data_IF_261044410881
#
_entry.id   IF_261044410881
#
_cell.length_a   1.000
_cell.length_b   1.000
_cell.length_c   1.000
_cell.angle_alpha   90.00
_cell.angle_beta   90.00
_cell.angle_gamma   90.00
#
_symmetry.space_group_name_H-M   'P 1'
#
loop_
_entity.id
_entity.type
_entity.pdbx_description
1 polymer ?
#
# COMPACT_ATOMS: atom_id res chain seq x y z
N UNK A 1 18.88 6.19 22.41
CA UNK A 1 17.99 4.86 21.01
C UNK A 1 18.03 3.79 22.21
N UNK A 2 17.31 2.77 22.41
CA UNK A 2 17.27 1.93 22.57
C UNK A 2 17.26 1.12 21.85
N UNK A 3 18.45 0.37 21.75
CA UNK A 3 18.51 -0.43 20.31
C UNK A 3 17.86 -1.59 20.52
N UNK A 4 17.65 -2.11 21.29
CA UNK A 4 16.21 -3.23 21.19
C UNK A 4 14.83 -3.35 20.34
N UNK A 5 14.55 -1.98 20.91
CA UNK A 5 13.53 -1.16 20.67
C UNK A 5 13.49 -0.85 19.24
N UNK A 6 14.93 -0.07 18.49
CA UNK A 6 14.86 -0.36 16.89
C UNK A 6 15.24 -1.37 16.12
N UNK A 7 15.45 -2.43 16.88
CA UNK A 7 16.17 -3.53 16.13
C UNK A 7 14.09 -4.09 16.35
N UNK A 8 13.49 -4.26 17.11
CA UNK A 8 12.49 -5.15 17.12
C UNK A 8 11.24 -3.64 16.32
N UNK A 9 11.13 -2.74 16.17
CA UNK A 9 10.94 -1.47 14.92
C UNK A 9 11.33 -1.93 13.21
N UNK A 10 12.47 -2.18 13.36
CA UNK A 10 13.16 -3.08 12.06
C UNK A 10 12.41 -4.41 11.59
N UNK A 11 12.29 -5.52 12.35
CA UNK A 11 11.54 -6.56 12.65
C UNK A 11 9.93 -6.30 12.18
N UNK A 12 9.84 -5.28 12.62
CA UNK A 12 7.65 -5.25 12.33
C UNK A 12 8.02 -4.80 11.03
N UNK A 13 9.10 -2.99 10.54
CA UNK A 13 8.82 -2.32 9.00
C UNK A 13 9.13 -3.47 8.04
N UNK A 14 10.22 -3.98 8.00
CA UNK A 14 10.90 -4.64 6.80
C UNK A 14 9.48 -5.81 6.25
N UNK A 15 9.04 -6.92 7.68
CA UNK A 15 8.19 -7.79 6.81
C UNK A 15 6.84 -6.97 6.67
N UNK A 16 6.53 -6.22 7.14
CA UNK A 16 4.81 -5.65 6.93
C UNK A 16 5.19 -4.67 5.93
N UNK A 17 6.00 -4.05 5.06
CA UNK A 17 6.42 -3.27 4.15
C UNK A 17 6.37 -4.21 2.57
N UNK A 18 7.38 -5.32 2.78
CA UNK A 18 7.13 -6.47 1.56
C UNK A 18 6.34 -7.14 1.77
N UNK A 19 5.78 -7.42 2.77
CA UNK A 19 4.65 -8.66 2.57
C UNK A 19 3.43 -8.45 1.65
N UNK A 20 2.75 -9.34 0.55
CA UNK A 20 1.62 -8.80 -0.29
C UNK A 20 0.69 -7.78 0.68
N UNK A 21 -0.04 -7.22 -0.25
CA UNK A 21 -0.99 -5.90 0.50
C UNK A 21 -1.74 -5.40 -0.93
N UNK A 22 -2.53 -4.34 -0.48
CA UNK A 22 -2.79 -3.67 -1.33
C UNK A 22 -2.38 -2.91 -2.03
N UNK A 23 -1.49 -2.04 -1.57
CA UNK A 23 -0.20 -1.64 -2.84
C UNK A 23 0.96 -1.96 -3.61
N UNK A 24 1.40 -3.30 -3.16
CA UNK A 24 2.27 -4.28 -3.55
C UNK A 24 1.78 -5.09 -4.23
N UNK A 25 0.56 -5.34 -4.48
CA UNK A 25 -0.13 -6.08 -5.54
C UNK A 25 -0.78 -4.87 -6.45
N UNK A 26 -1.12 -3.93 -6.31
CA UNK A 26 -1.19 -2.73 -7.43
C UNK A 26 -0.42 -2.49 -8.23
N UNK A 27 1.19 -1.99 -7.19
CA UNK A 27 2.19 -1.96 -8.15
C UNK A 27 2.61 -3.21 -8.73
N UNK A 28 2.42 -4.41 -8.59
CA UNK A 28 3.00 -5.35 -9.62
C UNK A 28 1.80 -5.17 -11.08
N UNK A 29 0.46 -4.94 -10.52
CA UNK A 29 -0.36 -4.94 -11.28
C UNK A 29 -0.62 -3.98 -12.19
N UNK A 30 0.67 -2.77 -12.14
CA UNK A 30 0.24 -1.90 -12.77
C UNK A 30 1.64 -1.94 -13.32
N UNK A 31 2.32 -2.18 -13.14
CA UNK A 31 3.77 -2.48 -13.30
C UNK A 31 3.71 -3.73 -14.36
N UNK A 32 2.77 -4.62 -14.27
CA UNK A 32 2.92 -5.67 -15.82
C UNK A 32 2.15 -4.76 -17.10
N UNK A 33 0.91 -4.09 -16.52
CA UNK A 33 0.17 -3.26 -17.82
C UNK A 33 1.30 -2.47 -17.95
N UNK A 34 2.02 -1.20 -17.50
CA UNK A 34 2.37 -0.09 -17.47
C UNK A 34 4.07 -0.19 -17.72
N UNK A 35 4.73 -0.90 -17.13
CA UNK A 35 6.52 -1.41 -17.13
C UNK A 35 6.48 -0.53 -15.75
N UNK A 36 7.86 -0.50 -15.14
CA UNK A 36 8.52 -0.50 -14.26
C UNK A 36 8.32 0.96 -14.34
N UNK A 37 9.20 2.23 -15.25
CA UNK A 37 8.52 3.58 -15.00
C UNK A 37 7.60 4.14 -15.24
N UNK A 38 6.53 3.30 -16.03
CA UNK A 38 4.87 3.98 -15.78
C UNK A 38 4.55 3.87 -14.60
N UNK A 39 4.97 3.13 -13.35
CA UNK A 39 4.52 2.69 -12.25
C UNK A 39 5.43 3.38 -11.28
N UNK A 40 5.95 4.69 -11.34
CA UNK A 40 6.87 5.73 -10.65
C UNK A 40 5.83 6.58 -9.95
N UNK A 41 5.50 6.97 -10.83
CA UNK A 41 4.24 8.51 -10.64
C UNK A 41 3.43 7.72 -9.14
N UNK A 42 2.66 6.50 -9.66
CA UNK A 42 1.79 5.89 -8.70
C UNK A 42 2.36 5.94 -7.50
N UNK A 43 3.79 5.55 -7.33
CA UNK A 43 4.99 4.97 -6.25
C UNK A 43 5.20 6.41 -5.23
N UNK A 44 5.55 7.70 -6.12
CA UNK A 44 5.41 8.41 -5.58
C UNK A 44 4.31 9.20 -5.01
N UNK A 45 3.06 8.92 -5.32
CA UNK A 45 2.30 9.27 -4.86
C UNK A 45 1.85 8.40 -3.50
N UNK A 46 1.80 7.08 -3.55
CA UNK A 46 2.23 6.50 -2.29
C UNK A 46 3.06 6.68 -1.24
N UNK A 47 3.99 7.57 -1.77
CA UNK A 47 5.17 7.63 -0.08
C UNK A 47 4.64 9.05 0.29
N UNK A 48 4.42 10.11 -0.73
CA UNK A 48 2.90 11.03 -0.07
C UNK A 48 2.71 10.57 0.52
N UNK A 49 0.99 9.63 0.34
CA UNK A 49 0.22 9.36 0.92
C UNK A 49 0.50 8.23 2.56
N UNK A 50 1.70 7.66 2.53
CA UNK A 50 2.07 7.10 3.27
C UNK A 50 2.54 8.37 4.59
N UNK A 51 3.21 9.05 4.23
CA UNK A 51 3.72 10.13 4.73
C UNK A 51 2.42 11.32 5.22
N UNK A 52 1.83 11.49 4.54
CA UNK A 52 0.71 12.41 5.21
C UNK A 52 -0.14 11.27 6.22
N UNK A 53 -0.28 10.33 5.90
CA UNK A 53 -1.04 9.18 6.70
C UNK A 53 -0.43 9.12 8.06
N UNK A 54 0.92 8.72 8.37
CA UNK A 54 1.88 8.24 8.92
C UNK A 54 1.91 9.62 9.82
N UNK A 55 2.20 11.08 9.36
CA UNK A 55 2.02 11.82 10.58
C UNK A 55 0.60 12.13 11.23
N UNK A 56 -0.44 12.14 10.19
CA UNK A 56 -1.88 12.05 10.53
C UNK A 56 -1.66 11.51 12.19
N UNK A 57 -1.60 9.96 11.95
CA UNK A 57 -1.66 9.02 12.96
C UNK A 57 -0.43 9.24 13.86
N UNK A 58 0.49 9.84 13.41
CA UNK A 58 1.53 10.02 14.24
C UNK A 58 1.39 11.46 15.32
N UNK A 59 0.88 12.24 14.87
CA UNK A 59 0.01 13.49 15.31
C UNK A 59 -1.03 13.11 16.66
N UNK A 60 -1.56 12.67 15.93
CA UNK A 60 -3.55 11.91 15.99
C UNK A 60 -2.67 11.25 17.61
N UNK A 61 -1.85 10.44 17.91
CA UNK A 61 -1.31 9.47 18.31
C UNK A 61 -0.63 10.40 20.04
N UNK A 62 -0.59 12.20 19.54
CA UNK A 62 -0.05 12.76 20.67
C UNK A 62 -1.38 13.03 21.61
N UNK A 63 -2.68 13.11 20.52
CA UNK A 63 -4.03 13.33 20.77
C UNK A 63 -4.84 11.87 21.60
N UNK A 64 -4.96 11.19 20.53
CA UNK A 64 -5.60 9.88 20.75
C UNK A 64 -5.06 8.88 21.77
N UNK A 65 -5.34 9.12 22.98
CA UNK A 65 -4.95 8.40 24.15
C UNK A 65 -6.44 7.89 24.35
N UNK A 66 -7.30 8.00 23.76
CA UNK A 66 -8.83 7.72 24.56
C UNK A 66 -9.82 7.40 23.23
N UNK A 67 -9.76 7.03 21.81
CA UNK A 67 -10.67 6.83 21.18
C UNK A 67 -10.87 5.51 20.29
N UNK A 68 -11.52 4.22 20.79
CA UNK A 68 -10.94 3.01 19.91
C UNK A 68 -12.18 2.83 18.64
N UNK A 69 -13.29 3.71 18.56
CA UNK A 69 -14.21 3.29 17.95
C UNK A 69 -13.95 4.03 16.56
N UNK A 70 -13.39 4.94 16.27
CA UNK A 70 -13.18 5.72 14.83
C UNK A 70 -12.09 4.90 14.42
N UNK A 71 -11.32 4.18 14.66
CA UNK A 71 -10.33 2.96 13.84
C UNK A 71 -11.41 2.37 13.26
N UNK A 72 -12.21 1.77 14.10
CA UNK A 72 -13.10 0.00 13.39
C UNK A 72 -13.66 0.71 12.10
N UNK A 73 -14.45 2.09 11.85
CA UNK A 73 -15.12 2.77 10.96
C UNK A 73 -14.17 3.04 9.79
N UNK A 74 -12.90 3.55 9.97
CA UNK A 74 -12.09 3.69 8.79
C UNK A 74 -11.75 2.25 8.53
N UNK A 75 -11.39 1.58 8.85
CA UNK A 75 -11.26 -0.05 8.75
C UNK A 75 -12.14 -0.51 7.59
N UNK A 76 -13.90 -0.68 7.85
CA UNK A 76 -14.81 -0.96 6.80
C UNK A 76 -14.63 0.00 5.93
N UNK A 77 -14.50 1.33 6.11
CA UNK A 77 -14.41 2.47 4.71
C UNK A 77 -13.31 1.66 3.69
N UNK A 78 -12.18 1.71 4.29
CA UNK A 78 -10.99 0.75 3.44
C UNK A 78 -11.49 0.27 2.89
N UNK A 79 -11.57 -1.07 3.40
CA UNK A 79 -12.51 -2.61 2.42
C UNK A 79 -13.24 -2.10 1.68
N UNK A 80 -14.46 -1.49 1.83
CA UNK A 80 -15.23 -1.23 0.99
C UNK A 80 -14.28 -0.73 -0.59
N UNK A 81 -13.48 0.64 -0.62
CA UNK A 81 -12.91 0.80 -1.92
C UNK A 81 -12.14 -0.28 -2.26
N UNK A 82 -11.42 -0.64 -1.26
CA UNK A 82 -10.60 -2.25 -2.35
C UNK A 82 -11.29 -3.09 -2.97
N UNK A 83 -12.32 -3.51 -2.21
CA UNK A 83 -13.01 -4.40 -3.00
C UNK A 83 -13.70 -3.42 -4.15
N UNK A 84 -14.04 -2.24 -4.17
CA UNK A 84 -14.42 -1.60 -5.52
C UNK A 84 -13.15 -1.51 -6.86
N UNK A 85 -11.89 -1.04 -6.08
CA UNK A 85 -11.05 -1.08 -7.10
C UNK A 85 -10.62 -2.19 -7.39
N UNK A 86 -10.95 -3.93 -6.80
CA UNK A 86 -10.16 -5.22 -7.37
C UNK A 86 -11.28 -5.39 -8.37
N UNK A 87 -12.84 -5.41 -8.27
CA UNK A 87 -13.78 -5.26 -9.21
C UNK A 87 -13.14 -4.21 -10.28
N UNK A 88 -12.87 -3.44 -10.35
CA UNK A 88 -12.55 -2.59 -11.56
C UNK A 88 -10.86 -3.22 -12.12
N UNK A 89 -9.68 -3.69 -11.60
CA UNK A 89 -9.02 -4.50 -11.96
C UNK A 89 -9.35 -5.92 -12.75
N UNK A 90 -10.47 -6.33 -11.92
CA UNK A 90 -10.96 -7.65 -12.89
C UNK A 90 -12.00 -7.83 -14.05
N UNK A 91 -12.68 -6.57 -14.41
CA UNK A 91 -13.04 -6.12 -15.66
C UNK A 91 -12.25 -5.39 -16.23
N UNK A 92 -11.01 -4.87 -16.34
CA UNK A 92 -10.23 -4.17 -17.28
C UNK A 92 -10.06 -5.26 -18.77
N UNK A 93 -10.61 -4.84 -19.63
CA UNK A 93 -10.04 -5.35 -20.58
C UNK A 93 -9.09 -5.62 -21.24
N UNK A 94 -8.06 -6.19 -21.72
CA UNK A 94 -6.79 -6.57 -22.71
C UNK A 94 -6.72 -6.09 -23.67
N UNK A 95 -6.66 -4.87 -24.18
CA UNK A 95 -5.93 -4.29 -25.27
C UNK A 95 -7.32 -4.03 -26.20
N UNK A 96 -7.49 -3.44 -26.55
CA UNK A 96 -8.20 -2.54 -27.84
C UNK A 96 -7.45 -1.97 -28.27
N UNK A 97 -6.42 -2.51 -29.30
CA UNK A 97 -5.73 -1.84 -30.10
C UNK A 97 -6.03 -0.34 -30.52
N UNK A 98 -7.30 0.12 -30.20
CA UNK A 98 -7.91 1.18 -30.95
C UNK A 98 -8.08 2.55 -30.22
N UNK A 99 -8.73 2.63 -28.88
CA UNK A 99 -8.64 3.45 -28.02
C UNK A 99 -8.95 3.30 -26.54
N UNK A 100 -7.92 3.28 -26.04
CA UNK A 100 -7.93 3.12 -24.58
C UNK A 100 -7.61 4.37 -23.51
N UNK A 101 -8.25 4.87 -23.13
CA UNK A 101 -8.51 5.64 -22.00
C UNK A 101 -7.83 4.11 -20.59
N UNK A 102 -7.33 3.38 -20.58
CA UNK A 102 -7.11 2.70 -19.95
C UNK A 102 -6.33 3.97 -18.82
N UNK A 103 -6.65 4.60 -18.27
CA UNK A 103 -6.39 5.33 -16.84
C UNK A 103 -5.23 4.59 -16.63
N UNK A 104 -3.84 5.39 -16.71
CA UNK A 104 -2.64 4.67 -15.65
C UNK A 104 -2.75 5.61 -14.37
N UNK A 105 -2.50 4.92 -13.49
CA UNK A 105 -3.00 5.03 -12.37
C UNK A 105 -1.63 6.51 -11.69
N UNK A 106 -2.11 7.38 -11.57
CA UNK A 106 -1.72 8.51 -11.33
C UNK A 106 -1.12 8.76 -9.40
N UNK A 107 -0.13 10.05 -9.69
CA UNK A 107 -0.21 10.58 -8.10
C UNK A 107 -1.65 10.18 -7.39
N UNK A 108 -2.12 11.07 -7.69
CA UNK A 108 -3.62 10.98 -6.87
C UNK A 108 -4.32 9.56 -6.44
N UNK A 109 -3.98 8.69 -7.57
CA UNK A 109 -4.54 7.68 -6.94
C UNK A 109 -3.45 6.75 -6.26
N UNK A 110 -2.17 6.99 -5.85
CA UNK A 110 -1.16 6.40 -5.25
C UNK A 110 -1.31 7.21 -3.93
N UNK A 111 -1.42 8.69 -3.72
CA UNK A 111 -1.99 9.14 -2.48
C UNK A 111 -3.25 8.74 -1.71
N UNK A 112 -4.58 8.47 -2.76
CA UNK A 112 -6.26 8.12 -2.26
C UNK A 112 -5.75 6.54 -1.59
N UNK A 113 -4.84 5.66 -1.88
CA UNK A 113 -5.29 4.61 -1.60
C UNK A 113 -4.59 4.14 -0.14
N UNK A 114 -3.30 5.12 0.01
CA UNK A 114 -3.21 5.18 1.58
C UNK A 114 -4.46 5.50 2.25
N UNK A 115 -5.40 6.10 2.06
CA UNK A 115 -6.36 6.21 3.53
C UNK A 115 -7.79 5.39 3.27
N UNK A 116 -7.47 4.29 2.24
CA UNK A 116 -8.58 2.73 2.30
C UNK A 116 -7.64 1.44 2.42
N UNK A 117 -6.44 1.32 2.12
CA UNK A 117 -5.56 0.90 2.91
C UNK A 117 -5.50 0.25 4.14
N UNK A 118 -6.27 -0.43 4.75
CA UNK A 118 -6.52 -0.98 6.23
C UNK A 118 -5.07 -1.52 6.65
N UNK A 119 -4.48 -1.62 5.24
CA UNK A 119 -2.76 -2.65 6.10
C UNK A 119 -1.97 -1.32 6.48
N UNK A 120 -2.24 -0.25 5.65
CA UNK A 120 -1.61 1.00 6.18
C UNK A 120 -1.74 1.66 7.40
N UNK A 121 -3.40 1.91 7.75
CA UNK A 121 -3.85 2.16 9.07
C UNK A 121 -3.25 1.25 10.62
N UNK A 122 -3.40 -0.03 10.24
CA UNK A 122 -2.48 -0.99 11.18
C UNK A 122 -1.14 -0.76 11.36
N UNK A 123 -0.57 -0.46 10.08
CA UNK A 123 0.65 -0.81 10.53
C UNK A 123 1.09 0.85 10.87
N UNK A 124 0.42 1.87 10.48
CA UNK A 124 0.85 3.34 11.18
C UNK A 124 0.42 3.05 12.73
N UNK A 125 -0.64 2.50 12.69
CA UNK A 125 -1.11 2.43 14.15
C UNK A 125 -0.31 1.98 15.63
N UNK A 126 -0.10 0.58 14.82
CA UNK A 126 1.30 -0.45 15.72
C UNK A 126 2.45 0.48 16.15
N UNK A 127 3.12 0.66 14.61
CA UNK A 127 3.97 1.49 14.79
C UNK A 127 4.08 3.09 15.82
N UNK A 128 3.22 3.73 15.83
CA UNK A 128 3.01 5.06 16.36
C UNK A 128 2.81 4.52 17.98
N UNK A 129 2.04 3.28 18.24
CA UNK A 129 1.89 3.13 19.88
C UNK A 129 2.71 2.27 20.49
N UNK A 130 3.27 1.26 19.72
CA UNK A 130 4.34 -0.03 20.16
C UNK A 130 5.65 0.69 20.00
N UNK A 131 5.80 1.15 18.80
CA UNK A 131 7.27 1.74 18.77
C UNK A 131 7.40 2.97 18.54
N UNK A 132 6.40 4.12 19.08
CA UNK A 132 6.19 5.54 19.07
C UNK A 132 7.49 5.93 19.64
N UNK A 133 8.06 5.86 20.62
CA UNK A 133 9.29 6.18 21.26
C UNK A 133 10.78 6.12 21.10
N UNK A 134 10.38 4.69 19.83
CA UNK A 134 12.43 4.90 19.54
C UNK A 134 12.88 6.01 19.19
N UNK A 135 12.61 6.68 18.58
CA UNK A 135 13.40 8.30 18.41
C UNK A 135 12.78 9.05 19.08
N UNK A 136 11.93 9.19 20.42
CA UNK A 136 11.54 10.49 21.76
C UNK A 136 9.60 10.22 21.26
N UNK A 137 9.64 10.57 22.41
CA UNK A 137 8.43 10.96 22.33
C UNK A 137 7.76 11.80 21.56
N UNK A 138 7.89 12.37 21.26
CA UNK A 138 7.66 13.89 20.91
C UNK A 138 7.05 13.69 19.07
N UNK A 139 6.76 14.64 18.75
CA UNK A 139 6.20 14.77 17.47
C UNK A 139 7.59 14.76 16.29
N UNK A 140 8.82 15.17 16.48
CA UNK A 140 9.69 14.71 16.14
C UNK A 140 10.05 13.18 15.94
N UNK A 141 10.01 12.06 16.67
CA UNK A 141 10.27 11.38 16.92
C UNK A 141 9.14 10.24 16.31
N UNK A 142 8.16 10.47 16.00
CA UNK A 142 7.15 9.42 15.44
C UNK A 142 7.15 10.16 13.92
N UNK A 143 7.75 11.57 13.30
CA UNK A 143 8.16 11.87 12.44
C UNK A 143 9.23 11.30 11.34
N UNK A 144 10.33 10.92 12.80
CA UNK A 144 11.50 9.65 12.20
C UNK A 144 10.86 8.37 11.77
N UNK A 145 9.89 8.11 12.83
CA UNK A 145 9.57 6.76 12.10
C UNK A 145 9.13 6.60 10.61
N UNK A 146 8.46 7.67 10.46
CA UNK A 146 7.53 7.78 9.12
C UNK A 146 8.63 7.81 8.10
N UNK A 147 9.59 9.05 8.32
CA UNK A 147 10.65 8.61 7.23
C UNK A 147 11.34 7.35 7.15
N UNK A 148 11.23 6.37 8.48
CA UNK A 148 11.98 4.86 8.64
C UNK A 148 11.06 4.10 7.30
N UNK A 149 9.74 4.38 7.98
CA UNK A 149 8.49 3.41 7.35
C UNK A 149 9.18 3.54 5.50
N UNK A 150 9.24 5.00 5.15
CA UNK A 150 9.30 5.04 4.16
C UNK A 150 10.41 4.98 3.16
N UNK A 151 11.44 5.23 3.74
CA UNK A 151 12.66 4.11 3.52
C UNK A 151 12.71 2.98 3.19
N UNK A 152 11.65 1.60 4.35
CA UNK A 152 11.43 0.33 3.57
C UNK A 152 10.79 0.04 2.44
N UNK A 153 9.76 1.45 2.87
CA UNK A 153 8.47 0.48 1.96
C UNK A 153 8.68 1.14 0.42
N UNK A 154 9.35 2.34 0.06
CA UNK A 154 9.41 2.49 -1.00
C UNK A 154 10.54 1.48 -2.13
N UNK A 155 11.44 0.36 -1.50
CA UNK A 155 12.41 -0.54 -2.50
C UNK A 155 11.14 -1.59 -2.33
N UNK A 156 10.38 -1.80 -1.23
CA UNK A 156 9.34 -2.57 -1.49
C UNK A 156 8.28 -2.76 -2.37
N UNK A 157 6.99 -1.51 -2.48
CA UNK A 157 6.56 -1.33 -3.62
C UNK A 157 7.57 -1.18 -4.77
N UNK A 158 8.55 -1.01 -5.23
CA UNK A 158 9.48 -0.89 -6.24
C UNK A 158 10.36 -2.66 -6.85
N UNK A 159 10.01 -3.14 -6.00
CA UNK A 159 10.34 -4.77 -6.00
C UNK A 159 8.94 -5.14 -6.43
N UNK A 160 7.78 -5.31 -6.31
CA UNK A 160 6.84 -5.45 -6.65
C UNK A 160 6.49 -5.02 -8.27
N UNK A 161 6.69 -3.86 -8.77
CA UNK A 161 6.65 -2.70 -9.97
C UNK A 161 7.59 -3.90 -10.40
N UNK A 162 8.96 -4.01 -10.47
CA UNK A 162 10.00 -4.31 -10.59
C UNK A 162 9.60 -6.22 -11.07
N UNK A 163 8.85 -7.04 -10.67
CA UNK A 163 8.36 -8.13 -10.63
C UNK A 163 7.28 -8.47 -11.54
N UNK A 164 5.96 -7.69 -11.07
CA UNK A 164 4.94 -7.45 -12.60
C UNK A 164 5.66 -6.57 -13.56
N UNK A 165 6.56 -6.25 -13.94
CA UNK A 165 7.05 -5.82 -15.05
C UNK A 165 8.12 -7.04 -15.57
N UNK A 166 8.59 -7.66 -15.16
CA UNK A 166 9.13 -9.03 -15.29
C UNK A 166 8.08 -9.75 -15.46
N UNK A 167 7.09 -10.55 -14.83
CA UNK A 167 5.96 -11.02 -14.89
C UNK A 167 5.30 -10.81 -16.07
N UNK A 168 5.13 -9.71 -16.37
CA UNK A 168 4.55 -9.58 -17.78
C UNK A 168 5.49 -9.83 -19.31
N UNK A 169 6.69 -10.53 -18.80
CA UNK A 169 7.40 -10.66 -20.01
C UNK A 169 7.46 -11.62 -20.18
N UNK A 170 7.48 -12.54 -19.35
CA UNK A 170 7.10 -14.28 -19.08
C UNK A 170 6.03 -14.60 -19.30
N UNK A 171 4.57 -14.09 -19.41
CA UNK A 171 3.25 -14.32 -20.02
C UNK A 171 3.03 -13.54 -21.30
N UNK A 172 4.07 -13.29 -22.17
CA UNK A 172 3.22 -12.65 -23.51
C UNK A 172 2.51 -12.50 -24.32
N UNK A 173 1.66 -13.88 -24.10
CA UNK A 173 0.22 -14.05 -24.79
C UNK A 173 -0.90 -13.54 -24.32
N UNK A 174 -1.83 -13.06 -25.68
CA UNK A 174 -2.81 -12.47 -24.40
C UNK A 174 -3.59 -13.44 -23.52
N UNK A 175 -4.22 -14.63 -23.42
CA UNK A 175 -4.83 -15.65 -22.75
C UNK A 175 -3.49 -15.57 -21.64
N UNK A 176 -2.51 -15.26 -21.19
CA UNK A 176 -1.71 -15.14 -19.83
C UNK A 176 -2.01 -14.01 -18.95
N UNK A 177 -1.85 -12.84 -20.14
CA UNK A 177 -2.50 -11.61 -19.53
C UNK A 177 -3.54 -11.61 -18.99
N UNK A 178 -4.46 -11.86 -19.43
CA UNK A 178 -6.02 -12.15 -19.10
C UNK A 178 -5.54 -12.93 -17.80
N UNK A 179 -5.38 -14.28 -17.74
CA UNK A 179 -4.89 -15.36 -17.10
C UNK A 179 -4.36 -14.45 -15.21
N UNK A 180 -3.08 -13.41 -15.95
CA UNK A 180 -2.34 -12.92 -14.98
C UNK A 180 -3.40 -11.60 -14.10
N UNK A 181 -3.85 -10.94 -15.28
CA UNK A 181 -5.12 -9.98 -14.62
C UNK A 181 -5.99 -10.90 -13.65
N UNK A 182 -6.52 -11.37 -13.97
CA UNK A 182 -7.23 -12.06 -13.35
C UNK A 182 -7.18 -12.55 -11.86
N UNK A 183 -5.56 -13.30 -11.70
CA UNK A 183 -5.23 -13.93 -10.55
C UNK A 183 -4.78 -12.58 -9.84
N UNK A 184 -4.37 -11.67 -10.16
CA UNK A 184 -3.93 -10.08 -9.94
C UNK A 184 -5.50 -9.66 -9.19
N UNK A 185 -6.15 -9.33 -10.44
CA UNK A 185 -7.79 -9.11 -9.30
C UNK A 185 -7.94 -9.81 -8.17
N UNK A 186 -8.22 -11.11 -8.59
CA UNK A 186 -8.68 -12.02 -7.64
C UNK A 186 -7.97 -11.90 -6.02
N UNK A 187 -6.58 -11.58 -6.20
CA UNK A 187 -5.55 -11.86 -5.10
C UNK A 187 -5.92 -10.17 -4.10
N UNK A 188 -6.42 -9.49 -5.06
CA UNK A 188 -6.33 -8.15 -4.57
C UNK A 188 -8.39 -8.04 -3.42
N UNK A 189 -8.91 -8.64 -4.15
CA UNK A 189 -10.08 -8.68 -3.89
C UNK A 189 -10.42 -10.47 -2.39
N UNK A 190 -9.79 -10.87 -2.77
CA UNK A 190 -9.07 -11.81 -1.38
C UNK A 190 -8.31 -10.68 0.09
N UNK A 191 -7.87 -10.14 -0.83
CA UNK A 191 -6.87 -9.20 0.32
C UNK A 191 -8.06 -8.20 1.15
N UNK A 192 -9.53 -8.34 0.25
CA UNK A 192 -10.28 -6.95 0.39
C UNK A 192 -11.38 -7.67 1.50
N UNK A 193 -11.82 -8.68 1.37
CA UNK A 193 -12.20 -9.90 1.99
C UNK A 193 -11.78 -10.10 3.54
N UNK A 194 -10.36 -10.27 3.71
CA UNK A 194 -9.43 -10.75 4.76
C UNK A 194 -10.02 -9.34 5.40
N UNK A 195 -9.73 -8.04 5.19
CA UNK A 195 -9.86 -6.79 5.72
C UNK A 195 -11.46 -7.00 6.43
N UNK A 196 -12.73 -7.39 6.09
CA UNK A 196 -13.55 -7.51 6.54
C UNK A 196 -14.29 -8.27 7.48
N UNK A 197 -13.35 -9.29 7.22
CA UNK A 197 -13.56 -10.38 8.39
C UNK A 197 -12.60 -10.58 9.71
N UNK A 198 -11.37 -9.51 9.94
CA UNK A 198 -11.02 -9.42 11.14
C UNK A 198 -11.30 -7.95 11.41
#
# INVERSE_FOLDING_TARGET
MDVELLVATLVFIIPMCFSPGPNNVLCAAHGSQHGFKGTLTLISGMAVGWSILGLLVGGATVFIEDNQSFFDTLAYIGAAYIAYLSYKIATSNPLDEGHHDNQRLGFTTGVAIQFVNGKAWIHFLVLMTTFGTVFGSGFMGKSMLVLLNVMFGLPAVMSWAAFGTVLRRAFTTPRSAIVLNRAMGASLFAVALWIVVQ
#
